data_IF_033653664441
#
_entry.id   IF_033653664441
#
_cell.length_a   1.000
_cell.length_b   1.000
_cell.length_c   1.000
_cell.angle_alpha   90.00
_cell.angle_beta   90.00
_cell.angle_gamma   90.00
#
_symmetry.space_group_name_H-M   'P 1'
#
loop_
_entity.id
_entity.type
_entity.pdbx_description
1 polymer ?
#
# COMPACT_ATOMS: atom_id res chain seq x y z
N UNK A 1 -5.55 6.66 22.73
CA UNK A 1 -5.38 5.75 21.68
C UNK A 1 -3.65 5.75 21.14
N UNK A 2 -3.43 4.73 20.86
CA UNK A 2 -1.93 4.13 20.68
C UNK A 2 -2.02 3.33 19.40
N UNK A 3 -1.89 3.42 18.04
CA UNK A 3 -2.02 3.33 16.91
C UNK A 3 -0.69 1.98 16.87
N UNK A 4 -0.72 0.68 16.24
CA UNK A 4 0.66 0.03 16.38
C UNK A 4 0.91 -0.75 14.82
N UNK A 5 1.60 -0.28 13.72
CA UNK A 5 1.48 -1.32 12.89
C UNK A 5 2.38 -3.13 12.83
N UNK A 6 1.57 -3.79 12.95
CA UNK A 6 2.12 -5.24 13.22
C UNK A 6 3.04 -5.51 12.73
N UNK A 7 4.09 -6.38 12.70
CA UNK A 7 5.19 -6.95 11.69
C UNK A 7 4.56 -7.29 10.20
N UNK A 8 5.26 -7.62 9.11
CA UNK A 8 4.77 -8.60 8.25
C UNK A 8 4.52 -9.95 8.77
N UNK A 9 4.90 -10.36 9.37
CA UNK A 9 5.34 -11.85 10.01
C UNK A 9 4.08 -11.58 10.91
N UNK A 10 3.27 -11.25 11.13
CA UNK A 10 2.00 -11.16 11.74
C UNK A 10 0.69 -12.07 11.04
N UNK A 11 0.06 -12.61 11.38
CA UNK A 11 -1.05 -13.38 11.24
C UNK A 11 -2.15 -12.38 9.76
N UNK A 12 -2.31 -12.71 8.89
CA UNK A 12 -3.25 -11.84 7.74
C UNK A 12 -4.39 -12.54 7.91
N UNK A 13 -5.33 -11.96 7.86
CA UNK A 13 -7.04 -12.39 7.69
C UNK A 13 -7.20 -12.20 5.90
N UNK A 14 -6.25 -11.29 5.16
CA UNK A 14 -6.30 -10.97 4.01
C UNK A 14 -5.11 -10.62 3.14
N UNK A 15 -4.61 -10.42 2.23
CA UNK A 15 -3.98 -9.99 1.54
C UNK A 15 -4.35 -9.24 0.06
N UNK A 16 -3.86 -7.51 0.12
CA UNK A 16 -4.62 -6.97 -0.40
C UNK A 16 -3.51 -6.60 -2.28
N UNK A 17 -4.22 -6.96 -3.12
CA UNK A 17 -3.17 -6.26 -4.07
C UNK A 17 -4.41 -5.90 -5.70
N UNK A 18 -3.22 -5.20 -6.81
CA UNK A 18 -4.19 -4.74 -7.43
C UNK A 18 -3.61 -5.39 -8.90
N UNK A 19 -4.41 -5.60 -9.95
CA UNK A 19 -4.20 -6.42 -10.96
C UNK A 19 -3.80 -5.38 -11.92
N UNK A 20 -2.79 -5.65 -12.60
CA UNK A 20 -1.91 -4.90 -13.51
C UNK A 20 -2.87 -4.01 -14.53
N UNK A 21 -2.90 -3.27 -15.29
CA UNK A 21 -3.32 -2.20 -16.10
C UNK A 21 -2.31 -1.92 -16.82
N UNK A 22 -3.08 -1.81 -18.45
CA UNK A 22 -2.70 -1.04 -19.26
C UNK A 22 -1.98 0.16 -19.35
N UNK A 23 -0.39 0.16 -19.19
CA UNK A 23 0.14 1.90 -18.78
C UNK A 23 1.53 1.59 -19.31
N UNK A 24 2.69 2.44 -18.73
CA UNK A 24 3.93 2.79 -18.63
C UNK A 24 4.70 1.74 -18.21
N UNK A 25 3.95 1.36 -17.03
CA UNK A 25 4.41 0.66 -15.96
C UNK A 25 4.29 -1.12 -16.12
N UNK A 26 3.73 -1.62 -17.28
CA UNK A 26 2.99 -3.11 -17.60
C UNK A 26 4.28 -3.29 -18.93
N UNK A 27 4.76 -2.35 -19.10
CA UNK A 27 5.59 -2.45 -20.42
C UNK A 27 4.65 -1.80 -21.76
N UNK A 28 5.71 -1.65 -22.60
CA UNK A 28 5.39 -0.99 -24.09
C UNK A 28 5.30 -2.12 -24.84
N UNK A 29 5.46 -3.02 -25.07
CA UNK A 29 4.86 -3.96 -26.03
C UNK A 29 3.87 -5.45 -25.31
N UNK A 30 3.11 -5.46 -26.46
CA UNK A 30 2.20 -6.66 -25.91
C UNK A 30 2.70 -7.66 -25.29
N UNK A 31 4.36 -8.58 -25.50
CA UNK A 31 4.74 -9.33 -24.97
C UNK A 31 5.17 -9.69 -23.54
N UNK A 32 5.49 -8.05 -23.15
CA UNK A 32 5.73 -7.55 -21.87
C UNK A 32 4.86 -7.53 -20.85
N UNK A 33 3.65 -6.92 -21.33
CA UNK A 33 2.00 -6.72 -21.08
C UNK A 33 1.66 -8.24 -20.64
N UNK A 34 1.96 -9.59 -21.28
CA UNK A 34 1.06 -10.75 -21.25
C UNK A 34 2.19 -10.99 -20.25
N UNK A 35 3.48 -10.91 -19.82
CA UNK A 35 4.47 -11.72 -19.25
C UNK A 35 3.76 -10.91 -18.06
N UNK A 36 3.82 -9.89 -17.68
CA UNK A 36 3.45 -9.01 -16.23
C UNK A 36 2.18 -9.40 -15.93
N UNK A 37 1.25 -9.76 -16.33
CA UNK A 37 -0.33 -10.01 -16.14
C UNK A 37 0.28 -11.95 -15.91
N UNK A 38 1.42 -12.76 -16.36
CA UNK A 38 0.99 -13.50 -15.86
C UNK A 38 1.75 -13.88 -14.92
N UNK A 39 3.03 -12.92 -14.28
CA UNK A 39 3.48 -12.65 -13.52
C UNK A 39 2.81 -12.32 -12.24
N UNK A 40 1.49 -11.53 -12.59
CA UNK A 40 1.17 -10.92 -11.16
C UNK A 40 0.30 -12.05 -10.75
N UNK A 41 -0.44 -12.98 -11.31
CA UNK A 41 -2.01 -13.67 -11.62
C UNK A 41 -1.13 -15.00 -11.04
N UNK A 42 0.38 -15.72 -11.33
CA UNK A 42 0.74 -16.69 -10.50
C UNK A 42 1.06 -15.95 -9.40
N UNK A 43 1.54 -14.93 -8.40
CA UNK A 43 1.64 -14.19 -7.33
C UNK A 43 0.10 -14.45 -6.82
N UNK A 44 -0.52 -13.76 -7.46
CA UNK A 44 -2.05 -14.04 -6.81
C UNK A 44 -2.38 -15.61 -6.49
N UNK A 45 -1.95 -16.24 -7.34
CA UNK A 45 -2.23 -17.49 -7.06
C UNK A 45 -1.50 -18.72 -5.82
N UNK A 46 -0.50 -18.13 -6.21
CA UNK A 46 0.35 -18.24 -4.92
C UNK A 46 0.04 -18.02 -3.45
N UNK A 47 -0.27 -16.75 -3.38
CA UNK A 47 -0.96 -16.25 -2.36
C UNK A 47 -2.36 -16.85 -1.97
N UNK A 48 -3.21 -16.96 -2.57
CA UNK A 48 -4.06 -17.24 -2.29
C UNK A 48 -4.16 -18.66 -1.55
N UNK A 49 -3.62 -19.92 -2.59
CA UNK A 49 -2.93 -20.97 -1.53
C UNK A 49 -3.17 -21.18 0.27
N UNK A 50 -2.52 -19.87 0.59
CA UNK A 50 -2.21 -19.61 2.06
C UNK A 50 -3.05 -18.75 2.83
N UNK A 51 -3.46 -17.36 1.92
CA UNK A 51 -4.31 -16.65 2.82
C UNK A 51 -5.35 -16.23 1.58
N UNK A 52 -6.81 -15.64 2.36
CA UNK A 52 -7.30 -14.95 1.10
C UNK A 52 -6.68 -13.62 0.41
N UNK A 53 -7.26 -13.52 -0.69
CA UNK A 53 -6.56 -12.43 -1.34
C UNK A 53 -7.97 -11.99 -2.25
N UNK A 54 -8.09 -10.65 -1.83
CA UNK A 54 -8.68 -9.74 -2.31
C UNK A 54 -7.61 -8.85 -3.76
N UNK A 55 -8.07 -8.32 -5.08
CA UNK A 55 -7.74 -7.65 -5.62
C UNK A 55 -8.31 -6.66 -6.38
N UNK A 56 -7.78 -5.44 -5.85
CA UNK A 56 -8.73 -4.42 -7.37
C UNK A 56 -8.24 -4.62 -8.74
N UNK A 57 -9.51 -4.15 -9.66
CA UNK A 57 -9.44 -4.66 -10.87
C UNK A 57 -9.84 -3.28 -11.34
N UNK A 58 -9.21 -2.37 -12.74
CA UNK A 58 -9.92 -1.45 -13.23
C UNK A 58 -10.62 -2.47 -14.15
N UNK A 59 -12.21 -1.23 -14.21
CA UNK A 59 -13.41 -2.25 -14.83
C UNK A 59 -12.73 -2.42 -16.33
N UNK A 60 -12.08 -1.62 -17.17
CA UNK A 60 -11.29 -2.17 -18.25
C UNK A 60 -10.62 -3.55 -18.08
N UNK A 61 -10.12 -4.45 -17.15
CA UNK A 61 -9.43 -5.77 -17.01
C UNK A 61 -10.16 -6.51 -16.57
N UNK A 62 -11.39 -5.90 -15.65
CA UNK A 62 -11.93 -7.51 -15.19
C UNK A 62 -12.57 -8.71 -16.15
N UNK A 63 -12.62 -8.51 -17.39
CA UNK A 63 -12.72 -9.69 -18.29
C UNK A 63 -11.98 -10.16 -18.08
N UNK A 64 -10.65 -9.77 -18.38
CA UNK A 64 -9.02 -10.53 -18.46
C UNK A 64 -9.09 -11.10 -17.18
N UNK A 65 -9.16 -10.49 -15.78
CA UNK A 65 -8.73 -10.58 -14.14
C UNK A 65 -9.66 -12.27 -14.17
N UNK A 66 -10.86 -12.39 -14.58
CA UNK A 66 -11.55 -12.94 -13.82
C UNK A 66 -11.38 -14.76 -15.38
N UNK A 67 -10.67 -14.70 -16.26
CA UNK A 67 -9.83 -15.30 -17.13
C UNK A 67 -8.89 -15.76 -16.16
N UNK A 68 -7.89 -14.91 -15.67
CA UNK A 68 -6.62 -15.19 -15.41
C UNK A 68 -6.90 -16.01 -13.95
N UNK A 69 -7.31 -15.00 -12.92
CA UNK A 69 -7.49 -15.56 -11.91
C UNK A 69 -8.08 -16.53 -11.04
N UNK A 70 -7.30 -17.36 -9.94
CA UNK A 70 -8.41 -18.47 -9.94
C UNK A 70 -9.68 -17.83 -9.12
N UNK A 71 -10.73 -18.87 -9.13
CA UNK A 71 -12.51 -18.53 -8.75
C UNK A 71 -12.07 -18.11 -6.69
N UNK A 72 -11.31 -18.50 -6.31
CA UNK A 72 -11.18 -18.12 -5.02
C UNK A 72 -10.77 -16.77 -4.25
N UNK A 73 -10.00 -16.00 -5.64
CA UNK A 73 -9.12 -14.26 -5.65
C UNK A 73 -10.92 -13.39 -5.57
N UNK A 74 -11.35 -12.79 -4.74
CA UNK A 74 -12.14 -12.01 -5.02
C UNK A 74 -11.59 -10.52 -5.22
N UNK A 75 -12.40 -10.26 -6.57
CA UNK A 75 -12.43 -9.33 -7.42
C UNK A 75 -13.29 -8.35 -6.81
N UNK A 76 -12.71 -7.20 -6.86
CA UNK A 76 -13.19 -5.37 -6.60
C UNK A 76 -13.14 -4.92 -7.50
N UNK A 77 -13.67 -4.28 -8.42
CA UNK A 77 -13.85 -3.37 -9.19
C UNK A 77 -13.62 -1.85 -8.70
N UNK A 78 -12.72 -1.51 -9.17
CA UNK A 78 -12.24 -0.26 -8.45
C UNK A 78 -11.76 0.78 -9.73
N UNK A 79 -11.11 1.63 -10.08
CA UNK A 79 -10.08 2.82 -10.91
C UNK A 79 -8.80 2.31 -10.30
N UNK A 80 -7.90 1.54 -11.69
CA UNK A 80 -6.82 1.79 -11.26
C UNK A 80 -5.60 2.52 -12.18
N UNK A 81 -5.13 2.89 -11.85
CA UNK A 81 -3.91 3.25 -12.68
C UNK A 81 -2.50 2.87 -13.19
N UNK A 82 -2.00 2.42 -11.09
CA UNK A 82 -0.78 1.64 -10.92
C UNK A 82 -1.78 0.46 -9.90
N UNK A 83 -0.72 -0.64 -10.08
CA UNK A 83 -0.60 -1.34 -9.20
C UNK A 83 0.24 -2.00 -8.62
N UNK A 84 0.73 -1.13 -7.87
CA UNK A 84 2.09 -1.25 -6.83
C UNK A 84 1.25 -1.18 -5.56
N UNK A 85 0.04 -2.18 -5.37
CA UNK A 85 -0.86 -1.79 -3.87
C UNK A 85 0.29 -1.63 -2.80
N UNK A 86 1.41 -1.94 -2.43
CA UNK A 86 2.44 -1.84 -1.68
C UNK A 86 2.46 -0.37 -0.83
N UNK A 87 2.81 0.38 -2.47
CA UNK A 87 2.98 1.97 -2.20
C UNK A 87 1.43 3.28 -2.29
N UNK A 88 0.20 2.43 -2.92
CA UNK A 88 -1.10 2.97 -2.50
C UNK A 88 -2.11 2.50 -1.79
N UNK A 89 -1.08 1.34 -1.38
CA UNK A 89 -2.82 1.19 -0.35
C UNK A 89 -2.34 1.75 1.00
N UNK A 90 -3.95 1.49 2.07
CA UNK A 90 -3.71 1.41 3.58
C UNK A 90 -1.90 1.04 4.08
N UNK A 91 -1.59 1.43 4.94
CA UNK A 91 -0.58 0.92 5.70
C UNK A 91 -1.22 0.68 7.36
N UNK A 92 -2.06 -0.64 6.98
CA UNK A 92 -2.57 -1.04 8.51
C UNK A 92 -2.03 -0.89 9.60
N UNK A 93 -2.82 -0.53 10.96
CA UNK A 93 -2.63 -0.60 12.28
C UNK A 93 -3.28 -0.94 13.32
N UNK A 94 -3.29 -1.13 14.76
CA UNK A 94 -3.64 -1.81 15.53
C UNK A 94 -4.16 -0.87 16.50
N UNK A 95 -4.93 -0.56 17.48
CA UNK A 95 -5.20 -0.15 18.53
C UNK A 95 -4.89 -1.23 19.49
N UNK A 96 -3.90 -1.09 20.07
CA UNK A 96 -3.56 -2.71 21.30
C UNK A 96 -4.57 -2.39 22.25
N UNK A 97 -5.09 -1.68 22.81
CA UNK A 97 -6.03 -1.14 24.08
C UNK A 97 -7.27 -1.84 23.87
N UNK A 98 -8.31 -1.65 22.33
CA UNK A 98 -9.30 -2.16 21.90
C UNK A 98 -9.33 -3.02 21.04
N UNK A 99 -8.28 -3.14 20.11
CA UNK A 99 -8.51 -4.06 19.64
C UNK A 99 -8.50 -3.82 17.53
N UNK A 100 -9.21 -2.69 17.78
CA UNK A 100 -9.60 -1.43 16.55
C UNK A 100 -8.35 -1.46 15.37
N UNK A 101 -9.09 -2.02 14.30
CA UNK A 101 -8.08 -1.81 13.15
C UNK A 101 -8.62 -0.47 12.74
N UNK A 102 -7.17 0.42 12.09
CA UNK A 102 -6.64 1.68 11.51
C UNK A 102 -6.32 1.36 10.75
N UNK A 103 -6.47 2.54 9.35
CA UNK A 103 -5.82 2.26 8.04
C UNK A 103 -5.02 4.09 8.09
N UNK A 104 -3.90 3.83 7.69
CA UNK A 104 -3.10 5.08 7.88
C UNK A 104 -3.21 5.65 5.97
N UNK A 105 -3.79 6.74 6.03
CA UNK A 105 -3.65 6.96 4.68
C UNK A 105 -2.88 8.14 4.02
N UNK A 106 -2.07 7.77 3.39
CA UNK A 106 -0.81 8.51 3.31
C UNK A 106 -1.04 9.42 1.83
N UNK A 107 -0.84 10.21 1.54
CA UNK A 107 -0.88 10.89 0.60
C UNK A 107 0.14 10.21 -0.76
N UNK A 108 -0.26 9.57 -1.32
CA UNK A 108 0.22 9.08 -2.69
C UNK A 108 0.60 10.28 -3.74
N UNK A 109 1.73 10.33 -4.50
CA UNK A 109 1.21 10.67 -5.51
C UNK A 109 2.48 10.98 -6.48
N UNK A 110 1.92 9.05 -6.93
CA UNK A 110 3.10 8.80 -7.78
C UNK A 110 4.87 8.96 -7.71
N UNK A 111 5.11 8.73 -6.66
CA UNK A 111 6.57 8.22 -6.43
C UNK A 111 7.36 9.97 -6.32
N UNK A 112 6.56 10.90 -6.15
CA UNK A 112 7.35 12.53 -6.28
C UNK A 112 6.61 12.85 -7.18
N UNK A 113 5.75 12.62 -8.15
CA UNK A 113 5.17 12.67 -9.50
C UNK A 113 5.96 13.13 -10.74
N UNK A 114 6.75 11.92 -10.75
CA UNK A 114 7.37 12.12 -12.23
C UNK A 114 6.53 12.19 -13.32
N UNK A 115 7.18 12.58 -14.69
CA UNK A 115 5.87 12.99 -15.98
C UNK A 115 5.63 11.31 -16.23
N UNK A 116 6.14 10.39 -15.94
CA UNK A 116 5.42 9.41 -16.77
C UNK A 116 4.36 8.48 -15.85
N UNK A 117 4.26 9.21 -14.31
CA UNK A 117 3.69 8.18 -13.46
C UNK A 117 2.10 8.85 -13.35
N UNK A 118 1.16 7.67 -13.76
CA UNK A 118 -0.36 8.06 -13.87
C UNK A 118 -0.78 7.69 -11.93
N UNK A 119 -1.12 8.11 -10.91
CA UNK A 119 -1.30 8.09 -9.81
C UNK A 119 -2.96 8.57 -9.24
N UNK A 120 -3.49 9.13 -9.85
CA UNK A 120 -4.52 10.16 -9.19
C UNK A 120 -6.18 9.07 -9.17
N UNK A 121 -6.35 7.91 -9.91
CA UNK A 121 -6.70 6.96 -9.18
C UNK A 121 -6.94 5.88 -8.39
N UNK A 122 -5.20 5.64 -8.33
CA UNK A 122 -4.53 4.88 -7.22
C UNK A 122 -4.73 5.45 -5.69
N UNK A 123 -4.19 7.39 -6.14
CA UNK A 123 -4.40 7.45 -4.72
C UNK A 123 -5.71 7.67 -3.72
N UNK A 124 -7.01 6.79 -4.13
CA UNK A 124 -7.79 7.17 -3.21
C UNK A 124 -8.21 5.25 -2.70
N UNK A 125 -7.11 4.47 -3.19
CA UNK A 125 -7.46 2.69 -2.78
C UNK A 125 -7.07 2.81 -1.25
N UNK A 126 -6.41 3.86 -0.75
CA UNK A 126 -6.01 3.35 0.61
C UNK A 126 -7.88 3.35 1.36
N UNK A 127 -8.46 4.40 1.02
CA UNK A 127 -9.98 4.74 1.97
C UNK A 127 -10.75 3.86 1.41
N UNK A 128 -10.90 3.39 0.05
CA UNK A 128 -11.42 2.38 -1.02
C UNK A 128 -11.53 1.16 0.14
N UNK A 129 -10.18 0.52 0.49
CA UNK A 129 -9.75 -0.65 1.48
C UNK A 129 -10.10 -0.30 2.72
N UNK A 130 -10.08 0.60 3.29
CA UNK A 130 -10.57 0.89 4.53
C UNK A 130 -11.92 0.81 4.94
N UNK A 131 -13.08 1.22 4.22
CA UNK A 131 -14.39 1.36 4.10
C UNK A 131 -14.40 -0.31 3.76
N UNK A 132 -14.23 -0.88 2.41
CA UNK A 132 -14.19 -2.07 2.62
C UNK A 132 -13.92 -3.10 3.62
N UNK A 133 -13.09 -3.04 4.00
CA UNK A 133 -12.28 -3.58 6.05
C UNK A 133 -12.96 -3.23 7.04
N UNK A 134 -14.06 -2.02 7.35
CA UNK A 134 -14.51 -1.04 8.19
C UNK A 134 -13.48 -0.62 9.04
N UNK A 135 -12.32 -0.73 8.32
CA UNK A 135 -11.17 0.50 9.37
C UNK A 135 -11.37 1.34 9.80
N UNK A 136 -10.82 2.33 10.58
CA UNK A 136 -10.63 3.93 10.94
C UNK A 136 -9.74 4.01 10.28
N UNK A 137 -10.08 5.15 9.21
CA UNK A 137 -8.79 6.15 8.59
C UNK A 137 -8.27 7.05 9.62
N UNK A 138 -6.72 6.73 9.18
CA UNK A 138 -6.09 7.36 10.16
C UNK A 138 -5.04 8.02 9.44
N UNK A 139 -5.39 9.56 9.18
CA UNK A 139 -5.53 10.64 8.01
C UNK A 139 -3.59 11.23 8.22
N UNK A 140 -3.07 11.05 7.13
CA UNK A 140 -1.65 11.86 7.37
C UNK A 140 -1.66 12.48 6.43
N UNK A 141 -0.66 13.84 6.61
CA UNK A 141 -0.22 14.78 5.62
C UNK A 141 0.97 14.65 4.95
N UNK A 142 1.36 13.59 5.35
CA UNK A 142 2.96 13.08 4.79
C UNK A 142 2.51 12.24 3.42
N UNK A 143 3.01 12.81 2.66
CA UNK A 143 3.12 12.37 1.49
C UNK A 143 4.46 11.04 1.07
N UNK A 144 3.86 9.80 1.05
CA UNK A 144 4.25 8.17 1.61
C UNK A 144 4.26 7.39 0.66
N UNK A 145 4.52 6.34 0.04
CA UNK A 145 4.78 5.13 -0.12
C UNK A 145 4.91 4.05 1.20
N UNK A 146 3.80 3.28 1.19
CA UNK A 146 3.93 1.99 2.20
C UNK A 146 5.76 1.12 2.33
N UNK A 147 5.96 1.10 0.88
CA UNK A 147 7.23 0.55 0.21
C UNK A 147 8.76 1.57 1.30
N UNK A 148 7.98 2.84 1.94
CA UNK A 148 8.85 3.76 2.69
C UNK A 148 9.44 3.31 3.80
N UNK A 149 8.60 2.34 4.11
CA UNK A 149 8.25 2.36 6.01
C UNK A 149 8.68 0.61 5.86
N UNK A 150 9.47 0.45 7.02
CA UNK A 150 9.16 -1.04 7.37
C UNK A 150 9.13 -0.97 8.95
N UNK A 151 8.82 -2.32 9.26
CA UNK A 151 8.35 -2.60 11.01
C UNK A 151 8.97 -3.72 11.68
N UNK A 152 9.57 -3.71 12.56
CA UNK A 152 9.26 -5.17 12.99
C UNK A 152 7.91 -5.61 14.34
N UNK A 153 7.20 -4.41 14.47
CA UNK A 153 5.90 -4.46 15.02
C UNK A 153 6.34 -4.30 16.68
N UNK A 154 7.33 -4.31 17.39
CA UNK A 154 7.77 -4.06 18.76
C UNK A 154 8.46 -2.39 19.00
N UNK A 155 8.21 -1.70 17.96
CA UNK A 155 8.53 -0.27 17.81
C UNK A 155 9.95 -0.25 17.47
N UNK A 156 10.50 -1.10 16.47
CA UNK A 156 11.12 -0.41 15.69
C UNK A 156 10.78 0.37 13.97
N UNK A 157 11.13 1.29 13.74
CA UNK A 157 10.76 1.69 12.40
C UNK A 157 12.05 2.27 11.63
N UNK A 158 12.52 1.09 10.22
CA UNK A 158 13.05 1.68 9.50
C UNK A 158 12.54 2.75 8.07
N UNK A 159 13.11 3.83 7.76
CA UNK A 159 12.34 4.71 7.10
C UNK A 159 13.42 5.09 6.13
N UNK A 160 13.11 5.16 5.02
CA UNK A 160 14.02 5.91 3.84
C UNK A 160 14.17 7.40 3.32
N UNK A 161 15.67 8.10 3.62
CA UNK A 161 15.37 9.11 3.76
C UNK A 161 15.06 9.82 2.39
N UNK A 162 15.35 9.24 1.32
CA UNK A 162 15.05 9.54 0.15
C UNK A 162 13.98 9.15 -0.47
N UNK A 163 13.14 8.98 0.53
CA UNK A 163 11.21 8.87 0.37
C UNK A 163 10.90 9.76 1.31
N UNK A 164 11.27 9.98 2.23
CA UNK A 164 10.94 11.16 3.53
C UNK A 164 10.76 12.18 3.29
N UNK A 165 12.45 12.42 2.55
CA UNK A 165 12.52 13.79 2.56
C UNK A 165 13.34 14.48 1.48
N UNK A 166 12.50 13.59 -0.20
CA UNK A 166 12.61 14.26 -1.42
C UNK A 166 11.40 15.21 -1.21
N UNK A 167 12.12 16.14 -1.44
CA UNK A 167 11.34 17.14 -2.31
C UNK A 167 10.27 17.63 -3.09
N UNK A 168 10.26 16.61 -3.89
CA UNK A 168 8.59 16.56 -4.57
C UNK A 168 7.92 15.56 -3.99
N UNK A 169 8.41 14.99 -2.66
CA UNK A 169 7.33 14.42 -2.28
C UNK A 169 7.02 15.71 -0.44
N UNK A 170 7.65 16.35 0.01
CA UNK A 170 7.83 16.25 1.36
C UNK A 170 8.81 17.95 1.33
N UNK A 171 8.02 18.68 0.56
CA UNK A 171 9.13 19.98 0.41
C UNK A 171 9.33 20.82 1.42
N UNK A 172 8.64 20.51 2.74
CA UNK A 172 9.04 21.44 3.91
C UNK A 172 9.13 20.41 5.22
N UNK A 173 9.18 19.30 4.12
CA UNK A 173 9.96 17.87 5.53
C UNK A 173 11.03 18.49 6.09
N UNK A 174 11.61 18.09 7.39
CA UNK A 174 12.94 17.82 7.78
C UNK A 174 12.27 16.17 9.19
N UNK A 175 13.62 16.23 8.94
CA UNK A 175 13.34 14.61 10.44
C UNK A 175 12.81 14.66 11.41
N UNK A 176 13.02 15.16 12.14
CA UNK A 176 11.89 15.64 13.09
C UNK A 176 10.65 15.79 12.89
N UNK A 177 10.28 16.43 11.56
CA UNK A 177 8.90 16.18 11.15
C UNK A 177 8.13 15.02 10.56
N UNK A 178 9.10 14.08 9.99
CA UNK A 178 9.00 12.89 9.60
C UNK A 178 8.82 11.82 10.92
N UNK A 179 9.33 12.08 11.97
CA UNK A 179 9.81 11.46 13.19
C UNK A 179 8.51 11.39 14.20
N UNK A 180 7.83 13.10 13.78
CA UNK A 180 6.82 13.00 14.22
C UNK A 180 5.67 12.63 13.95
N UNK A 181 5.53 12.56 12.25
CA UNK A 181 4.10 12.00 11.62
C UNK A 181 4.29 10.46 11.59
N UNK A 182 5.39 9.66 11.79
CA UNK A 182 5.43 8.63 11.60
C UNK A 182 4.96 7.72 13.34
N UNK A 183 5.62 8.93 14.01
CA UNK A 183 5.37 8.03 15.90
C UNK A 183 3.71 8.32 16.15
N UNK A 184 2.63 9.87 15.36
CA UNK A 184 1.59 9.42 16.01
C UNK A 184 0.82 8.35 15.04
N UNK A 185 1.15 8.09 13.67
CA UNK A 185 0.82 6.81 13.19
C UNK A 185 0.76 5.35 13.49
N UNK A 186 2.29 5.67 14.11
CA UNK A 186 2.86 4.15 13.83
C UNK A 186 3.38 3.58 15.21
N UNK A 187 3.17 4.55 16.18
CA UNK A 187 4.30 3.97 17.56
C UNK A 187 4.12 4.69 18.88
N UNK A 188 4.20 3.66 19.55
CA UNK A 188 4.56 4.22 21.16
C UNK A 188 6.45 4.12 20.35
N UNK A 189 7.00 4.92 19.90
CA UNK A 189 8.80 4.85 20.48
C UNK A 189 9.22 4.97 21.65
N UNK A 190 10.19 4.39 22.27
CA UNK A 190 10.88 4.20 22.75
C UNK A 190 11.83 5.17 22.40
N UNK A 191 12.10 6.53 22.40
CA UNK A 191 13.25 7.08 21.62
C UNK A 191 14.73 6.46 22.11
N UNK A 192 14.99 5.62 21.27
CA UNK A 192 16.27 5.15 21.45
C UNK A 192 16.65 5.94 19.97
N UNK A 193 17.64 7.28 20.40
CA UNK A 193 18.79 7.84 19.66
C UNK A 193 19.61 7.13 19.72
N UNK A 194 20.28 6.31 18.64
CA UNK A 194 21.16 5.96 18.54
C UNK A 194 21.98 6.18 16.85
N UNK A 195 22.69 6.54 16.68
CA UNK A 195 23.29 6.26 15.33
C UNK A 195 23.30 7.87 14.20
#
# INVERSE_FOLDING_TARGET
MVWRMPAETAPHERIWMAFPVEGVTLGDTAALREEGYAAWTAVATAVAARTPVAILVDPTEVARARRMLPGEVEIVEAPVDEYWMRDHGPTFVVDDETGRLGAVDWIFNGWGAPEWAQWQKSAGHARLIADAVGAEIVPSLLVNEGGGIHVDGEGTVLLTETVQLDPRRNRYADRARVEAAVSYTHLTLPTNREV
#
